data_IF_600918358782
#
_entry.id   IF_600918358782
#
_cell.length_a   1.000
_cell.length_b   1.000
_cell.length_c   1.000
_cell.angle_alpha   90.00
_cell.angle_beta   90.00
_cell.angle_gamma   90.00
#
_symmetry.space_group_name_H-M   'P 1'
#
loop_
_entity.id
_entity.type
_entity.pdbx_description
1 polymer ?
#
# COMPACT_ATOMS: atom_id res chain seq x y z
N UNK A 1 -2.26 -14.95 28.17
CA UNK A 1 -1.45 -14.07 27.75
C UNK A 1 -0.83 -12.54 28.97
N UNK A 2 0.23 -13.50 29.02
CA UNK A 2 1.11 -13.04 30.25
C UNK A 2 1.03 -10.98 30.46
N UNK A 3 0.20 -10.31 31.71
CA UNK A 3 0.48 -9.64 31.76
C UNK A 3 1.60 -8.58 32.30
N UNK A 4 2.75 -9.32 32.50
CA UNK A 4 3.98 -8.63 32.59
C UNK A 4 4.47 -8.22 30.87
N UNK A 5 3.71 -9.14 29.74
CA UNK A 5 4.68 -8.62 28.62
C UNK A 5 3.76 -7.34 27.85
N UNK A 6 2.17 -7.08 28.44
CA UNK A 6 1.44 -6.25 28.13
C UNK A 6 1.87 -4.91 28.96
N UNK A 7 2.62 -5.00 29.97
CA UNK A 7 2.89 -3.93 30.88
C UNK A 7 4.09 -3.51 29.99
N UNK A 8 5.19 -4.29 29.93
CA UNK A 8 6.44 -4.19 28.97
C UNK A 8 6.06 -3.39 27.82
N UNK A 9 5.02 -3.73 26.71
CA UNK A 9 4.93 -3.16 25.49
C UNK A 9 4.46 -1.97 25.65
N UNK A 10 3.48 -1.57 26.88
CA UNK A 10 3.04 -0.04 27.47
C UNK A 10 4.31 0.72 27.76
N UNK A 11 4.99 0.12 28.67
CA UNK A 11 6.26 1.31 28.87
C UNK A 11 7.16 1.20 28.12
N UNK A 12 7.24 0.32 26.84
CA UNK A 12 8.19 0.79 25.76
C UNK A 12 7.81 1.87 24.87
N UNK A 13 6.20 1.64 24.95
CA UNK A 13 5.68 2.49 23.86
C UNK A 13 5.40 3.92 24.69
N UNK A 14 5.37 4.23 25.69
CA UNK A 14 5.16 5.47 26.71
C UNK A 14 6.53 6.17 26.94
N UNK A 15 7.56 5.18 26.41
CA UNK A 15 8.44 6.22 26.87
C UNK A 15 9.83 6.76 25.84
N UNK A 16 9.72 8.32 26.26
CA UNK A 16 9.88 8.98 24.71
C UNK A 16 11.70 8.68 24.26
N UNK A 17 12.24 8.19 25.20
CA UNK A 17 13.76 8.32 24.90
C UNK A 17 13.62 6.53 24.55
N UNK A 18 12.56 5.90 24.42
CA UNK A 18 13.00 4.30 23.60
C UNK A 18 12.19 4.90 22.49
N UNK A 19 11.31 5.43 22.44
CA UNK A 19 10.30 5.86 21.35
C UNK A 19 10.72 5.67 20.24
N UNK A 20 11.23 7.26 19.98
CA UNK A 20 12.06 7.87 18.94
C UNK A 20 13.32 6.87 18.05
N UNK A 21 13.93 6.17 19.02
CA UNK A 21 14.94 5.59 18.37
C UNK A 21 14.53 4.73 17.94
N UNK A 22 13.41 3.92 18.29
CA UNK A 22 12.41 2.65 17.85
C UNK A 22 11.73 2.87 16.55
N UNK A 23 10.89 4.10 16.62
CA UNK A 23 10.43 4.14 15.21
C UNK A 23 11.42 4.94 14.32
N UNK A 24 12.54 5.61 14.57
CA UNK A 24 14.04 6.04 13.43
C UNK A 24 14.57 4.00 12.93
N UNK A 25 14.55 2.98 13.79
CA UNK A 25 15.09 1.66 13.36
C UNK A 25 13.48 1.02 12.84
N UNK A 26 12.56 1.32 12.99
CA UNK A 26 11.24 0.76 12.06
C UNK A 26 10.85 2.13 10.60
N UNK A 27 11.62 2.53 10.73
CA UNK A 27 11.54 3.99 9.56
C UNK A 27 12.67 3.22 8.66
N UNK A 28 13.86 3.26 9.32
CA UNK A 28 15.01 2.90 8.66
C UNK A 28 15.49 1.78 8.17
N UNK A 29 14.81 0.78 8.55
CA UNK A 29 14.87 -0.59 8.61
C UNK A 29 14.01 -0.94 7.62
N UNK A 30 12.22 -0.32 7.99
CA UNK A 30 11.49 -0.47 6.77
C UNK A 30 11.47 0.36 5.36
N UNK A 31 12.34 0.97 5.15
CA UNK A 31 13.00 1.49 4.14
C UNK A 31 13.69 1.22 3.48
N UNK A 32 14.90 0.54 3.88
CA UNK A 32 16.33 -0.43 3.38
C UNK A 32 15.74 -1.18 2.82
N UNK A 33 14.36 -1.66 3.26
CA UNK A 33 13.66 -3.43 3.29
C UNK A 33 13.11 -3.13 2.22
N UNK A 34 12.01 -1.53 1.92
CA UNK A 34 11.50 -1.02 0.91
C UNK A 34 12.30 -0.82 -0.45
N UNK A 35 13.09 -0.33 -0.15
CA UNK A 35 14.13 0.40 -1.40
C UNK A 35 15.02 -0.81 -2.07
N UNK A 36 15.61 -1.99 -1.41
CA UNK A 36 15.99 -3.34 -1.80
C UNK A 36 15.53 -4.71 -2.17
N UNK A 37 14.02 -4.69 -2.63
CA UNK A 37 13.38 -5.71 -2.97
C UNK A 37 12.60 -5.54 -3.77
N UNK A 38 13.22 -6.21 -4.93
CA UNK A 38 12.42 -6.12 -6.45
C UNK A 38 10.67 -6.63 -6.45
N UNK A 39 10.44 -7.30 -5.08
CA UNK A 39 9.30 -7.92 -5.38
C UNK A 39 8.41 -6.41 -4.38
N UNK A 40 8.70 -5.24 -3.65
CA UNK A 40 8.17 -4.50 -3.63
C UNK A 40 8.15 -3.43 -4.43
N UNK A 41 9.11 -3.05 -5.31
CA UNK A 41 9.11 -2.05 -6.98
C UNK A 41 8.10 -3.16 -7.33
N UNK A 42 7.82 -3.69 -7.83
CA UNK A 42 6.91 -4.45 -9.01
C UNK A 42 5.71 -4.15 -8.20
N UNK A 43 5.04 -4.43 -6.70
CA UNK A 43 3.54 -4.04 -6.34
C UNK A 43 3.76 -2.71 -6.95
N UNK A 44 4.73 -1.64 -6.46
CA UNK A 44 4.24 -0.15 -6.95
C UNK A 44 3.90 -0.15 -8.59
N UNK A 45 4.78 -0.37 -8.72
CA UNK A 45 4.99 0.27 -10.43
C UNK A 45 3.70 -0.95 -11.41
N UNK A 46 2.93 -2.00 -10.99
CA UNK A 46 2.29 -2.77 -11.16
C UNK A 46 0.93 -1.73 -10.63
N UNK A 47 0.92 -1.54 -9.84
CA UNK A 47 -0.54 -0.75 -9.04
C UNK A 47 -0.59 0.98 -9.72
N UNK A 48 0.53 1.44 -9.92
CA UNK A 48 0.46 2.77 -10.29
C UNK A 48 -0.16 2.67 -11.78
N UNK A 49 0.38 1.59 -12.62
CA UNK A 49 -0.05 1.37 -14.31
C UNK A 49 -1.59 1.06 -13.77
N UNK A 50 -2.08 -0.09 -13.12
CA UNK A 50 -3.12 -0.28 -13.38
C UNK A 50 -4.25 0.40 -12.91
N UNK A 51 -4.05 1.50 -11.90
CA UNK A 51 -4.74 2.67 -11.34
C UNK A 51 -5.05 3.29 -12.46
N UNK A 52 -4.12 4.14 -13.44
CA UNK A 52 -4.05 4.76 -14.04
C UNK A 52 -4.59 4.67 -15.37
N UNK A 53 -5.05 3.18 -15.90
CA UNK A 53 -5.40 2.22 -16.80
C UNK A 53 -6.98 2.34 -16.46
N UNK A 54 -7.35 2.07 -14.97
CA UNK A 54 -8.88 1.96 -14.59
C UNK A 54 -9.22 3.25 -14.95
N UNK A 55 -8.44 4.44 -14.23
CA UNK A 55 -8.74 6.05 -14.22
C UNK A 55 -9.15 6.63 -15.51
N UNK A 56 -8.53 5.96 -16.43
CA UNK A 56 -8.85 6.05 -18.14
C UNK A 56 -9.76 5.26 -18.70
N UNK A 57 -10.14 4.34 -18.21
CA UNK A 57 -11.05 3.34 -19.13
C UNK A 57 -12.30 2.86 -18.18
N UNK A 58 -12.46 3.63 -17.00
CA UNK A 58 -13.39 3.22 -16.52
C UNK A 58 -15.23 3.05 -17.12
N UNK A 59 -15.03 4.44 -17.43
CA UNK A 59 -16.18 4.90 -18.11
C UNK A 59 -16.90 4.44 -19.27
N UNK A 60 -16.04 3.65 -20.06
CA UNK A 60 -16.48 2.92 -21.05
C UNK A 60 -16.39 1.64 -20.41
N UNK A 61 -15.75 1.13 -19.57
CA UNK A 61 -16.52 -0.33 -18.71
C UNK A 61 -17.64 0.27 -18.11
N UNK A 62 -18.63 1.26 -17.47
CA UNK A 62 -19.27 1.39 -17.24
C UNK A 62 -19.32 1.21 -15.61
N UNK A 63 -18.08 0.69 -15.73
CA UNK A 63 -17.54 0.95 -13.70
C UNK A 63 -17.50 1.89 -12.95
N UNK A 64 -18.05 1.89 -11.87
CA UNK A 64 -18.13 3.29 -10.65
C UNK A 64 -18.08 2.53 -9.34
N UNK A 65 -16.95 3.26 -9.07
CA UNK A 65 -16.87 3.75 -7.41
C UNK A 65 -16.20 1.89 -6.90
N UNK A 66 -16.46 1.38 -5.90
CA UNK A 66 -15.79 0.19 -5.42
C UNK A 66 -15.58 -0.76 -6.27
N UNK A 67 -16.27 -1.03 -7.49
CA UNK A 67 -16.28 -1.87 -9.08
C UNK A 67 -14.62 -1.45 -9.99
N UNK A 68 -14.22 0.01 -9.42
CA UNK A 68 -13.16 0.10 -9.65
C UNK A 68 -11.27 -0.72 -8.42
N UNK A 69 -12.09 -1.03 -8.06
CA UNK A 69 -11.37 -1.53 -6.72
C UNK A 69 -11.46 -3.37 -7.33
N UNK A 70 -12.54 -3.72 -7.06
CA UNK A 70 -12.66 -4.83 -7.26
C UNK A 70 -11.86 -5.29 -9.07
N UNK A 71 -12.16 -4.69 -10.04
CA UNK A 71 -11.43 -4.36 -11.11
C UNK A 71 -9.77 -4.94 -11.15
N UNK A 72 -9.17 -3.59 -10.01
CA UNK A 72 -8.05 -3.83 -9.85
C UNK A 72 -7.48 -4.53 -9.22
N UNK A 73 -8.15 -5.08 -8.16
CA UNK A 73 -7.48 -6.32 -7.80
C UNK A 73 -7.44 -7.76 -8.55
N UNK A 74 -8.12 -7.97 -9.38
CA UNK A 74 -8.30 -8.87 -10.92
C UNK A 74 -7.11 -8.89 -11.37
N UNK A 75 -7.22 -7.95 -12.05
CA UNK A 75 -5.83 -7.19 -12.74
C UNK A 75 -3.97 -7.58 -12.25
N UNK A 76 -4.29 -6.78 -10.93
CA UNK A 76 -3.07 -6.62 -10.43
C UNK A 76 -2.93 -8.57 -9.74
N UNK A 77 -3.76 -9.25 -9.52
CA UNK A 77 -3.41 -10.96 -9.63
C UNK A 77 -2.76 -11.22 -10.76
N UNK A 78 -3.32 -10.78 -12.23
CA UNK A 78 -2.48 -11.15 -13.44
C UNK A 78 -1.42 -10.57 -13.89
N UNK A 79 -1.34 -9.28 -13.42
CA UNK A 79 0.15 -8.83 -13.82
C UNK A 79 1.29 -9.00 -12.83
N UNK A 80 1.02 -8.96 -11.68
CA UNK A 80 2.07 -9.53 -10.38
C UNK A 80 2.45 -10.58 -10.50
N UNK A 81 1.26 -11.80 -11.58
CA UNK A 81 2.01 -13.49 -11.70
C UNK A 81 2.51 -13.79 -12.57
N UNK A 82 2.27 -12.74 -14.01
CA UNK A 82 2.94 -12.22 -15.18
C UNK A 82 4.75 -12.31 -14.51
N UNK A 83 4.74 -11.25 -13.46
CA UNK A 83 6.14 -10.79 -13.62
C UNK A 83 7.02 -11.60 -12.48
N UNK A 84 5.77 -12.42 -11.60
CA UNK A 84 6.63 -12.58 -10.05
C UNK A 84 6.58 -14.43 -10.46
N UNK A 85 6.30 -14.95 -11.20
CA UNK A 85 5.63 -16.47 -11.58
C UNK A 85 4.98 -17.18 -10.38
N UNK A 86 3.76 -16.29 -9.23
CA UNK A 86 3.11 -17.00 -9.11
C UNK A 86 2.32 -15.93 -8.62
N UNK A 87 1.33 -16.40 -7.39
CA UNK A 87 0.15 -15.10 -7.26
C UNK A 87 0.59 -14.49 -5.95
N UNK A 88 -0.14 -13.63 -6.04
CA UNK A 88 0.75 -12.43 -4.61
C UNK A 88 -0.36 -12.98 -3.44
N UNK A 89 0.51 -13.18 -2.39
CA UNK A 89 -0.16 -13.34 -1.02
C UNK A 89 -1.13 -12.09 -0.41
N UNK A 90 -1.59 -12.98 0.54
CA UNK A 90 -2.87 -11.45 1.11
C UNK A 90 -2.10 -10.23 1.53
N UNK A 91 -0.91 -10.23 1.96
CA UNK A 91 -0.11 -9.04 2.08
C UNK A 91 0.25 -8.14 1.30
N UNK A 92 0.64 -8.83 0.23
CA UNK A 92 0.88 -8.15 -1.26
C UNK A 92 -0.47 -7.87 -1.61
N UNK A 93 -1.49 -8.22 -1.45
CA UNK A 93 -2.88 -8.23 -2.26
C UNK A 93 -3.17 -6.75 -1.74
N UNK A 94 -3.08 -6.62 0.27
CA UNK A 94 -3.14 -5.95 1.06
C UNK A 94 -2.18 -4.52 0.35
N UNK A 95 -1.43 -4.42 0.59
CA UNK A 95 -0.45 -3.20 0.08
C UNK A 95 -0.44 -2.61 -1.24
N UNK A 96 -1.34 -3.62 -2.23
CA UNK A 96 -1.83 -2.56 -2.95
C UNK A 96 -2.41 -2.11 -3.11
N UNK A 97 -3.59 -2.35 -2.54
CA UNK A 97 -4.75 -2.15 -1.63
C UNK A 97 -4.48 -0.49 -1.47
N UNK A 98 -4.12 -0.69 -0.52
CA UNK A 98 -3.90 0.51 0.28
C UNK A 98 -2.99 1.59 -0.84
N UNK A 99 -1.81 0.97 -1.42
CA UNK A 99 -1.77 1.59 -2.37
C UNK A 99 -2.60 2.57 -3.46
N UNK A 100 -3.21 1.63 -3.49
CA UNK A 100 -4.29 2.06 -4.85
C UNK A 100 -4.92 2.94 -4.33
N UNK A 101 -5.72 2.98 -3.13
CA UNK A 101 -6.55 4.21 -2.40
C UNK A 101 -5.64 5.50 -1.61
N UNK A 102 -4.37 5.06 -1.69
CA UNK A 102 -3.71 6.72 -1.52
C UNK A 102 -3.63 7.30 -2.30
N UNK A 103 -3.53 6.60 -3.62
CA UNK A 103 -2.98 7.07 -4.96
C UNK A 103 -4.09 8.06 -5.42
N UNK A 104 -5.73 7.45 -5.30
CA UNK A 104 -6.44 8.00 -5.81
C UNK A 104 -6.83 9.04 -4.39
N UNK A 105 -6.47 8.90 -3.56
CA UNK A 105 -6.89 10.10 -2.46
C UNK A 105 -6.08 11.18 -3.04
N UNK A 106 -4.71 11.03 -3.23
CA UNK A 106 -4.10 12.42 -3.56
C UNK A 106 -4.25 12.85 -4.74
N UNK A 107 -4.61 12.07 -5.89
CA UNK A 107 -5.14 12.38 -7.39
C UNK A 107 -6.41 13.75 -6.58
N UNK A 108 -7.61 12.74 -5.88
CA UNK A 108 -8.79 14.27 -5.62
C UNK A 108 -8.14 15.00 -4.44
N UNK A 109 -6.78 15.19 -3.76
CA UNK A 109 -6.44 16.60 -2.82
C UNK A 109 -6.10 17.25 -3.93
N UNK A 110 -5.22 17.06 -5.63
CA UNK A 110 -4.23 17.69 -5.75
C UNK A 110 -5.95 18.55 -6.87
N UNK A 111 -6.92 17.90 -7.21
CA UNK A 111 -7.51 18.39 -8.01
C UNK A 111 -8.97 18.97 -7.05
N UNK A 112 -8.45 18.94 -5.68
CA UNK A 112 -9.07 19.61 -4.51
C UNK A 112 -8.35 21.55 -4.38
N UNK A 113 -7.05 21.16 -4.68
CA UNK A 113 -5.80 22.49 -4.25
C UNK A 113 -6.47 23.55 -5.56
N UNK A 114 -6.32 22.48 -6.59
CA UNK A 114 -6.54 23.56 -8.06
C UNK A 114 -7.71 24.10 -8.16
N UNK A 115 -8.63 24.16 -7.37
CA UNK A 115 -10.14 24.63 -7.70
C UNK A 115 -10.65 25.57 -6.62
N UNK A 116 -9.49 25.94 -5.77
CA UNK A 116 -9.15 26.91 -4.43
C UNK A 116 -8.74 27.93 -4.89
#
# INVERSE_FOLDING_TARGET
>A
MDWAWLRFIVNVLTNEAVMEPLIAVILGYGVNVYAKNRRFKIIMDVTADLVDYIEENYKEWGIKGSEKMDKFLDLFIKEYKKQMGRKPKDIEMETARIRAEAIVQRARRAESIKKR
#
